data_IF_487824524596
#
_entry.id   IF_487824524596
#
_cell.length_a   1.000
_cell.length_b   1.000
_cell.length_c   1.000
_cell.angle_alpha   90.00
_cell.angle_beta   90.00
_cell.angle_gamma   90.00
#
_symmetry.space_group_name_H-M   'P 1'
#
loop_
_entity.id
_entity.type
_entity.pdbx_description
1 polymer ?
#
# COMPACT_ATOMS: atom_id res chain seq x y z
N UNK A 1 -34.15 39.28 -50.29
CA UNK A 1 -33.94 38.84 -48.76
C UNK A 1 -32.72 37.84 -49.02
N UNK A 2 -31.85 37.95 -47.89
CA UNK A 2 -31.24 36.40 -47.90
C UNK A 2 -31.01 36.83 -46.20
N UNK A 3 -31.47 34.71 -46.11
CA UNK A 3 -31.36 34.48 -44.96
C UNK A 3 -29.87 33.36 -44.62
N UNK A 4 -29.20 33.98 -43.97
CA UNK A 4 -27.70 33.08 -43.42
C UNK A 4 -28.23 31.99 -42.44
N UNK A 5 -27.79 30.84 -42.82
CA UNK A 5 -28.35 30.25 -41.35
C UNK A 5 -27.15 30.39 -40.22
N UNK A 6 -27.55 30.34 -39.19
CA UNK A 6 -26.51 30.51 -38.24
C UNK A 6 -26.54 28.88 -37.64
N UNK A 7 -25.11 28.28 -37.82
CA UNK A 7 -24.49 27.35 -37.49
C UNK A 7 -24.18 27.94 -35.98
N UNK A 8 -25.23 27.05 -35.30
CA UNK A 8 -24.76 27.20 -33.77
C UNK A 8 -23.81 26.16 -33.27
N UNK A 9 -22.51 26.32 -33.26
CA UNK A 9 -21.21 25.56 -33.03
C UNK A 9 -21.78 24.83 -31.41
N UNK A 10 -22.63 24.09 -30.98
CA UNK A 10 -22.26 23.32 -29.90
C UNK A 10 -21.12 23.09 -28.94
N UNK A 11 -19.86 24.27 -28.80
CA UNK A 11 -18.59 23.62 -27.74
C UNK A 11 -18.93 22.87 -26.99
N UNK A 12 -19.12 21.51 -26.95
CA UNK A 12 -19.28 20.49 -25.51
C UNK A 12 -18.13 20.18 -25.15
N UNK A 13 -18.23 21.28 -23.63
CA UNK A 13 -16.68 21.04 -22.90
C UNK A 13 -16.85 19.71 -22.58
N UNK A 14 -16.31 18.87 -22.74
CA UNK A 14 -15.02 17.80 -21.91
C UNK A 14 -14.73 17.92 -21.10
N UNK A 15 -15.29 18.18 -20.13
CA UNK A 15 -15.07 18.12 -18.70
C UNK A 15 -14.46 17.01 -18.60
N UNK A 16 -13.08 16.69 -18.83
CA UNK A 16 -12.16 15.53 -18.40
C UNK A 16 -12.21 15.59 -16.80
N UNK A 17 -12.38 13.91 -16.33
CA UNK A 17 -12.22 13.94 -15.18
C UNK A 17 -10.57 13.84 -14.72
N UNK A 18 -10.35 14.73 -13.91
CA UNK A 18 -8.87 14.99 -13.53
C UNK A 18 -8.63 13.60 -12.43
N UNK A 19 -7.59 12.91 -12.04
CA UNK A 19 -7.57 11.79 -11.39
C UNK A 19 -7.38 13.12 -9.83
N UNK A 20 -7.21 12.67 -8.57
CA UNK A 20 -7.49 13.53 -7.57
C UNK A 20 -7.67 12.21 -5.95
N UNK A 21 -6.14 12.21 -5.70
CA UNK A 21 -5.85 11.50 -5.12
C UNK A 21 -6.80 11.95 -3.59
N UNK A 22 -6.81 10.71 -2.54
CA UNK A 22 -7.62 11.01 -1.41
C UNK A 22 -7.04 12.09 -0.42
N UNK A 23 -7.28 13.06 0.35
CA UNK A 23 -6.24 14.30 0.83
C UNK A 23 -6.23 13.45 2.39
N UNK A 24 -5.57 14.01 2.63
CA UNK A 24 -4.82 13.30 4.33
C UNK A 24 -4.62 11.56 4.39
N UNK A 25 -4.63 10.90 3.18
CA UNK A 25 -4.68 9.30 3.04
C UNK A 25 -3.18 9.29 2.20
N UNK A 26 -2.66 8.38 2.95
CA UNK A 26 -0.80 8.01 2.20
C UNK A 26 -1.48 6.52 1.58
N UNK A 27 -0.44 6.77 0.58
CA UNK A 27 -1.11 5.56 -1.29
C UNK A 27 -0.62 4.37 -0.35
N UNK A 28 -0.25 4.13 0.29
CA UNK A 28 0.04 2.48 1.68
C UNK A 28 -1.12 2.35 2.10
N UNK A 29 -1.60 3.44 2.47
CA UNK A 29 -3.05 3.27 3.36
C UNK A 29 -4.27 3.23 2.48
N UNK A 30 -4.23 2.74 1.21
CA UNK A 30 -4.98 2.65 -0.01
C UNK A 30 -5.14 1.48 -0.26
N UNK A 31 -6.34 0.86 -0.94
CA UNK A 31 -6.35 -0.42 -1.55
C UNK A 31 -6.73 0.07 -3.18
N UNK A 32 -6.43 -1.10 -4.33
CA UNK A 32 -7.54 -0.61 -5.84
C UNK A 32 -9.01 -0.86 -5.27
N UNK A 33 -9.74 0.04 -5.57
CA UNK A 33 -11.11 -0.32 -5.69
C UNK A 33 -12.00 -0.69 -7.20
N UNK A 34 -11.09 -0.68 -8.39
CA UNK A 34 -11.49 -0.92 -9.38
C UNK A 34 -12.46 -2.20 -10.25
N UNK A 35 -12.44 -3.37 -9.37
CA UNK A 35 -13.16 -4.15 -9.26
C UNK A 35 -13.80 -4.71 -8.22
N UNK A 36 -14.59 -3.36 -7.34
CA UNK A 36 -15.46 -3.65 -5.76
C UNK A 36 -17.02 -3.11 -6.21
N UNK A 37 -17.53 -3.10 -6.04
CA UNK A 37 -18.80 -3.20 -5.79
C UNK A 37 -19.02 -1.46 -5.42
N UNK A 38 -19.91 -1.08 -6.01
CA UNK A 38 -19.98 0.20 -5.63
C UNK A 38 -21.45 0.59 -5.51
N UNK A 39 -22.00 1.04 -4.52
CA UNK A 39 -23.39 1.33 -4.13
C UNK A 39 -23.73 2.58 -4.36
N UNK A 40 -25.19 2.91 -4.93
CA UNK A 40 -25.96 3.86 -5.02
C UNK A 40 -25.57 5.53 -4.35
N UNK A 41 -25.16 4.96 -2.67
CA UNK A 41 -24.87 6.20 -1.87
C UNK A 41 -23.40 6.59 -2.20
N UNK A 42 -22.54 6.10 -3.56
CA UNK A 42 -21.24 6.36 -3.64
C UNK A 42 -20.50 5.37 -3.21
N UNK A 43 -20.75 4.48 -2.30
CA UNK A 43 -19.43 4.24 -1.32
C UNK A 43 -19.39 2.98 -1.65
N UNK A 44 -17.93 1.92 -1.68
CA UNK A 44 -17.73 1.16 -1.82
C UNK A 44 -17.68 -0.20 -1.00
N UNK A 45 -18.31 -1.75 -1.36
CA UNK A 45 -17.02 -2.76 -0.66
C UNK A 45 -16.18 -3.02 -0.73
N UNK A 46 -15.00 -3.05 0.14
CA UNK A 46 -13.64 -4.03 0.18
C UNK A 46 -13.95 -5.30 1.35
N UNK A 47 -13.84 -6.40 1.01
CA UNK A 47 -13.57 -7.69 1.93
C UNK A 47 -14.54 -7.67 2.82
N UNK A 48 -15.96 -7.15 2.58
CA UNK A 48 -16.58 -6.99 4.15
C UNK A 48 -17.17 -5.58 4.42
N UNK A 49 -16.12 -4.76 4.19
CA UNK A 49 -15.87 -3.47 4.88
C UNK A 49 -16.59 -2.33 3.42
N UNK A 50 -17.82 -1.36 4.56
CA UNK A 50 -18.13 0.19 3.76
C UNK A 50 -16.97 0.80 3.42
N UNK A 51 -16.15 1.36 2.57
CA UNK A 51 -15.42 2.37 2.01
C UNK A 51 -16.12 3.80 2.17
N UNK A 52 -16.64 4.75 3.04
CA UNK A 52 -17.27 5.56 2.47
C UNK A 52 -16.99 6.54 1.27
N UNK A 53 -17.50 7.39 0.70
CA UNK A 53 -17.44 8.19 -0.53
C UNK A 53 -15.76 9.22 -0.74
N UNK A 54 -16.47 9.91 0.55
CA UNK A 54 -14.53 10.84 1.26
C UNK A 54 -13.54 10.05 1.17
N UNK A 55 -13.45 8.68 1.46
CA UNK A 55 -12.30 7.83 1.37
C UNK A 55 -12.20 7.35 0.22
N UNK A 56 -12.62 7.37 -0.83
CA UNK A 56 -12.14 7.18 -2.22
C UNK A 56 -11.67 8.51 -3.23
N UNK A 57 -10.63 7.87 -4.16
CA UNK A 57 -10.11 9.04 -5.08
C UNK A 57 -10.01 7.97 -5.95
N UNK A 58 -9.31 9.25 -7.16
CA UNK A 58 -9.13 8.40 -8.62
C UNK A 58 -7.67 8.76 -8.74
N UNK A 59 -6.82 7.62 -8.81
CA UNK A 59 -5.41 7.38 -9.27
C UNK A 59 -4.81 7.15 -10.40
N UNK A 60 -3.77 7.97 -11.35
CA UNK A 60 -3.87 7.40 -12.36
C UNK A 60 -1.60 7.03 -12.04
N UNK A 61 -1.79 6.58 -11.18
CA UNK A 61 -0.34 5.63 -10.62
C UNK A 61 -0.55 5.12 -9.71
N UNK A 62 0.59 4.31 -9.35
CA UNK A 62 1.24 3.06 -8.62
C UNK A 62 3.04 3.70 -8.27
N UNK A 63 2.81 2.83 -6.60
CA UNK A 63 4.02 3.28 -5.85
C UNK A 63 4.68 2.01 -6.13
N UNK A 64 6.08 2.40 -6.42
CA UNK A 64 6.93 0.23 -7.01
C UNK A 64 7.91 0.28 -5.53
N UNK A 65 8.43 -0.65 -4.95
CA UNK A 65 8.92 -1.04 -3.92
C UNK A 65 10.12 0.11 -3.13
N UNK A 66 10.69 0.38 -4.03
CA UNK A 66 11.93 1.22 -4.07
C UNK A 66 11.24 2.69 -3.89
N UNK A 67 10.06 3.13 -3.73
CA UNK A 67 9.22 4.55 -3.31
C UNK A 67 8.44 5.21 -5.13
N UNK A 68 9.31 4.62 -6.02
CA UNK A 68 9.50 5.00 -7.30
C UNK A 68 8.04 5.17 -8.07
N UNK A 69 6.76 6.56 -8.23
CA UNK A 69 5.75 6.40 -9.00
C UNK A 69 5.84 5.74 -10.63
N UNK A 70 4.60 5.03 -10.83
CA UNK A 70 5.06 4.83 -12.36
C UNK A 70 3.41 5.38 -12.78
N UNK A 71 3.47 5.79 -13.83
CA UNK A 71 1.83 5.82 -14.37
C UNK A 71 1.27 4.61 -14.41
N UNK A 72 0.12 5.13 -14.53
CA UNK A 72 -0.74 3.63 -15.05
C UNK A 72 -2.06 4.26 -15.53
N UNK A 73 -3.15 2.86 -15.77
CA UNK A 73 -4.54 3.99 -16.06
C UNK A 73 -5.10 4.01 -14.85
N UNK A 74 -6.29 5.59 -15.05
CA UNK A 74 -7.16 5.71 -13.81
C UNK A 74 -7.68 4.81 -13.34
N UNK A 75 -7.45 4.83 -12.36
CA UNK A 75 -8.11 4.11 -11.37
C UNK A 75 -8.85 4.35 -9.96
N UNK A 76 -9.90 3.89 -9.33
CA UNK A 76 -10.63 4.08 -8.18
C UNK A 76 -9.93 3.48 -6.75
N UNK A 77 -9.50 4.35 -6.09
CA UNK A 77 -8.52 3.72 -4.59
C UNK A 77 -9.39 3.81 -3.45
N UNK A 78 -9.25 3.40 -2.19
CA UNK A 78 -10.29 3.72 -0.98
C UNK A 78 -9.19 3.27 0.19
N UNK A 79 -9.43 4.24 0.89
CA UNK A 79 -8.23 4.45 1.98
C UNK A 79 -8.93 3.58 3.48
N UNK A 80 -8.68 2.15 3.33
CA UNK A 80 -9.26 1.36 3.85
C UNK A 80 -8.78 1.65 5.58
N UNK A 81 -6.97 1.58 5.84
CA UNK A 81 -6.65 1.96 6.94
C UNK A 81 -6.81 3.07 7.85
N UNK A 82 -7.78 3.80 7.17
CA UNK A 82 -8.19 4.82 8.11
C UNK A 82 -9.98 4.23 8.57
N UNK A 83 -10.67 3.31 7.81
CA UNK A 83 -11.33 2.34 8.56
C UNK A 83 -11.54 1.28 9.21
N UNK A 84 -10.60 0.71 9.29
CA UNK A 84 -9.91 -0.64 9.71
C UNK A 84 -8.21 -0.47 10.02
N UNK A 85 -7.42 -1.15 10.96
CA UNK A 85 -6.17 -1.08 11.27
C UNK A 85 -4.96 -1.75 9.99
N UNK A 86 -4.07 -1.81 9.35
CA UNK A 86 -3.98 -2.19 8.22
C UNK A 86 -2.57 -2.51 9.19
N UNK A 87 -1.77 -3.96 8.42
CA UNK A 87 -0.80 -4.10 8.54
C UNK A 87 -0.08 -4.26 6.64
N UNK A 88 1.02 -3.47 6.27
CA UNK A 88 1.62 -3.72 4.81
C UNK A 88 2.38 -5.45 4.89
N UNK A 89 2.20 -5.61 3.95
CA UNK A 89 3.06 -7.27 3.07
C UNK A 89 3.47 -6.74 2.27
N UNK A 90 4.77 -7.23 2.38
CA UNK A 90 5.51 -7.32 1.16
C UNK A 90 4.91 -7.56 -0.07
N UNK A 91 4.71 -9.03 0.34
CA UNK A 91 3.64 -9.60 -1.23
C UNK A 91 2.33 -10.26 -0.93
N UNK A 92 1.71 -10.63 -1.54
CA UNK A 92 0.04 -11.30 -1.43
C UNK A 92 0.60 -12.27 -0.13
N UNK A 93 -0.56 -12.01 0.69
CA UNK A 93 -0.72 -13.10 2.00
C UNK A 93 -0.61 -14.84 1.50
N UNK A 94 -0.56 -15.03 0.37
CA UNK A 94 -0.33 -16.43 -0.11
C UNK A 94 1.23 -16.64 -0.40
N UNK A 95 1.98 -15.42 0.03
CA UNK A 95 3.56 -15.86 -0.89
C UNK A 95 4.28 -15.89 0.67
N UNK A 96 5.54 -16.24 0.23
CA UNK A 96 6.42 -16.16 1.43
C UNK A 96 7.77 -15.61 0.75
N UNK A 97 8.76 -14.87 1.44
CA UNK A 97 10.07 -14.13 1.06
C UNK A 97 11.14 -14.92 1.11
N UNK A 98 11.85 -15.77 0.43
CA UNK A 98 13.21 -16.29 0.34
C UNK A 98 13.73 -15.13 -0.70
N UNK A 99 15.69 -15.33 0.00
CA UNK A 99 16.21 -14.32 -0.54
C UNK A 99 15.87 -12.68 -1.11
N UNK A 100 14.93 -12.32 -0.33
CA UNK A 100 14.47 -11.55 -0.45
C UNK A 100 13.27 -10.45 -1.70
N UNK A 101 12.87 -11.67 -2.13
CA UNK A 101 12.00 -11.77 -2.96
C UNK A 101 10.55 -12.45 -2.80
N UNK A 102 9.96 -12.08 -3.41
CA UNK A 102 7.91 -12.63 -3.40
C UNK A 102 8.27 -14.46 -4.01
N UNK A 103 7.72 -15.27 -3.42
CA UNK A 103 7.68 -16.53 -3.58
C UNK A 103 7.34 -16.57 -5.26
N UNK A 104 7.46 -17.05 -5.98
CA UNK A 104 6.80 -17.15 -7.24
C UNK A 104 5.65 -17.84 -7.01
N UNK A 105 5.63 -19.20 -6.28
CA UNK A 105 4.14 -20.16 -6.06
C UNK A 105 3.35 -19.20 -4.67
N UNK A 106 1.98 -19.59 -5.17
CA UNK A 106 1.74 -19.73 -3.89
C UNK A 106 1.46 -20.75 -2.85
N UNK A 107 1.71 -20.34 -1.64
CA UNK A 107 2.17 -21.71 -0.89
C UNK A 107 0.77 -21.71 0.32
N UNK A 108 0.55 -23.01 0.38
CA UNK A 108 -0.62 -23.20 1.30
C UNK A 108 -0.87 -22.20 2.52
N UNK A 109 -2.04 -21.63 2.46
CA UNK A 109 -2.52 -20.46 3.13
C UNK A 109 -2.56 -20.72 4.71
N UNK A 110 -2.60 -22.61 5.07
CA UNK A 110 -3.18 -22.92 6.50
C UNK A 110 -1.96 -23.29 7.31
N UNK A 111 -0.75 -23.22 6.58
CA UNK A 111 0.52 -23.90 7.58
C UNK A 111 0.98 -22.35 8.41
N UNK A 112 0.90 -21.04 8.68
CA UNK A 112 0.84 -20.03 9.02
C UNK A 112 0.67 -19.83 10.36
N UNK A 113 1.40 -19.79 11.62
CA UNK A 113 0.87 -18.62 12.37
C UNK A 113 0.62 -17.62 12.06
N UNK A 114 -0.23 -17.09 11.43
CA UNK A 114 -0.02 -15.16 11.27
C UNK A 114 -0.54 -14.68 12.49
N UNK A 115 -0.16 -14.86 14.02
CA UNK A 115 -0.16 -14.09 15.19
C UNK A 115 0.77 -13.14 14.89
N UNK A 116 0.57 -11.86 15.39
CA UNK A 116 1.65 -10.79 15.21
C UNK A 116 1.75 -10.19 16.76
N UNK A 117 2.23 -9.93 17.45
CA UNK A 117 2.28 -8.83 18.95
C UNK A 117 2.80 -8.15 18.18
N UNK A 118 1.77 -7.10 18.96
CA UNK A 118 1.62 -5.28 18.53
C UNK A 118 1.94 -4.46 19.60
N UNK A 119 3.16 -4.25 20.10
CA UNK A 119 2.96 -2.98 21.37
C UNK A 119 3.01 -2.07 20.86
N UNK A 120 1.69 -1.02 20.86
CA UNK A 120 1.44 0.05 20.75
C UNK A 120 2.03 1.23 21.88
N UNK A 121 2.91 1.92 21.11
CA UNK A 121 4.09 2.86 21.82
C UNK A 121 3.50 4.14 22.22
N UNK A 122 2.20 4.77 21.28
CA UNK A 122 1.74 6.09 21.11
C UNK A 122 0.49 6.36 20.10
N UNK A 123 -0.16 5.07 19.62
CA UNK A 123 -1.12 5.40 19.03
C UNK A 123 -1.27 5.30 17.73
N UNK A 124 0.11 5.39 16.86
CA UNK A 124 0.50 5.74 15.67
C UNK A 124 0.35 3.95 14.92
N UNK A 125 -1.39 4.37 14.18
CA UNK A 125 -1.54 3.04 13.64
C UNK A 125 -0.09 2.63 12.29
N UNK A 126 0.68 1.36 12.46
CA UNK A 126 1.63 1.36 11.41
C UNK A 126 2.59 1.89 11.23
N UNK A 127 3.40 2.43 11.70
CA UNK A 127 4.72 3.10 12.13
C UNK A 127 5.27 2.10 13.21
N UNK A 128 7.03 1.45 13.09
CA UNK A 128 7.75 0.59 13.45
C UNK A 128 9.07 1.35 14.23
N UNK A 129 8.84 0.82 15.69
CA UNK A 129 10.32 1.27 15.75
C UNK A 129 11.35 0.06 15.50
N UNK A 130 12.62 0.93 15.01
CA UNK A 130 13.65 0.02 15.08
C UNK A 130 14.47 0.57 15.76
N UNK A 131 14.93 -0.59 17.10
CA UNK A 131 15.38 -0.24 18.23
C UNK A 131 17.13 -0.37 18.25
N UNK A 132 17.45 -0.60 17.56
CA UNK A 132 19.48 -0.67 16.86
C UNK A 132 19.32 0.57 16.64
N UNK A 133 18.01 1.40 15.81
CA UNK A 133 19.17 2.92 16.00
C UNK A 133 18.29 4.45 16.38
N UNK A 134 16.76 3.33 16.82
CA UNK A 134 15.45 3.89 17.80
C UNK A 134 15.25 4.75 16.32
N UNK A 135 15.03 4.38 15.10
CA UNK A 135 14.28 4.68 14.45
C UNK A 135 12.69 4.48 14.07
N UNK A 136 12.35 5.77 13.85
CA UNK A 136 10.74 5.10 13.32
C UNK A 136 10.32 4.89 11.57
N UNK A 137 9.80 3.59 11.76
CA UNK A 137 9.52 3.25 10.33
C UNK A 137 8.54 3.73 9.78
N UNK A 138 8.29 4.61 8.98
CA UNK A 138 6.31 4.24 8.49
C UNK A 138 6.48 3.10 7.02
N UNK A 139 5.03 3.32 6.99
CA UNK A 139 4.69 2.26 6.27
C UNK A 139 5.76 2.29 4.85
N UNK A 140 6.42 3.05 4.67
CA UNK A 140 7.00 3.05 3.35
C UNK A 140 8.79 2.38 3.42
N UNK A 141 8.89 2.71 4.84
CA UNK A 141 10.22 2.30 4.96
C UNK A 141 10.60 0.26 5.29
N UNK A 142 9.13 0.25 5.46
CA UNK A 142 9.24 -1.22 6.10
C UNK A 142 8.50 -1.69 5.42
N UNK A 143 7.75 -3.69 4.94
CA UNK A 143 6.69 -4.61 4.83
C UNK A 143 6.79 -5.49 5.24
N UNK A 144 6.10 -6.25 6.10
CA UNK A 144 5.85 -7.51 6.64
C UNK A 144 5.60 -8.35 5.71
N UNK A 145 6.54 -9.82 5.86
CA UNK A 145 6.16 -10.56 5.17
C UNK A 145 6.70 -12.18 5.41
N UNK A 146 6.05 -13.35 5.80
CA UNK A 146 6.20 -14.70 6.16
C UNK A 146 8.14 -15.01 5.65
N UNK A 147 8.70 -15.33 6.35
CA UNK A 147 10.18 -16.10 6.29
C UNK A 147 9.86 -17.35 6.37
N UNK A 148 10.44 -18.12 5.36
CA UNK A 148 10.44 -19.77 5.90
C UNK A 148 12.01 -19.96 6.65
N UNK A 149 12.08 -20.70 7.67
CA UNK A 149 13.63 -21.17 8.54
C UNK A 149 13.01 -22.85 8.19
N UNK A 150 14.20 -23.43 8.33
CA UNK A 150 14.22 -24.65 8.63
C UNK A 150 14.28 -25.43 9.80
N UNK A 151 13.19 -25.86 10.87
CA UNK A 151 13.24 -26.77 12.17
C UNK A 151 13.83 -28.05 11.46
N UNK A 152 14.25 -28.76 12.87
CA UNK A 152 14.05 -30.34 12.85
C UNK A 152 13.13 -30.70 12.50
N UNK A 153 11.62 -30.88 12.06
CA UNK A 153 10.81 -31.62 12.11
C UNK A 153 10.02 -30.56 10.95
N UNK A 154 10.80 -30.48 9.62
CA UNK A 154 9.81 -29.68 8.82
C UNK A 154 10.41 -28.10 8.90
N UNK A 155 9.07 -27.04 8.18
CA UNK A 155 9.81 -25.75 8.42
C UNK A 155 8.39 -24.92 8.95
N UNK A 156 9.51 -24.03 9.80
CA UNK A 156 8.42 -23.09 10.17
C UNK A 156 8.42 -21.36 9.40
N UNK A 157 7.20 -21.10 9.65
CA UNK A 157 6.97 -19.45 8.74
C UNK A 157 6.55 -18.66 10.05
N UNK A 158 7.52 -17.52 10.10
CA UNK A 158 7.38 -16.46 11.41
C UNK A 158 6.89 -15.01 10.13
N UNK A 159 6.08 -14.70 10.78
CA UNK A 159 6.21 -12.93 9.70
C UNK A 159 7.31 -12.11 10.50
N UNK A 160 7.93 -11.67 9.11
CA UNK A 160 9.21 -10.69 10.31
C UNK A 160 9.29 -9.20 9.05
N UNK A 161 9.46 -8.41 9.79
CA UNK A 161 9.94 -7.20 8.69
C UNK A 161 10.69 -6.93 7.94
N UNK A 162 10.97 -6.60 7.07
CA UNK A 162 11.40 -6.19 6.04
C UNK A 162 11.99 -4.94 5.75
N UNK A 163 13.19 -3.72 5.98
CA UNK A 163 13.38 -2.77 5.53
C UNK A 163 14.40 -3.10 4.81
N UNK A 164 14.96 -1.18 4.58
CA UNK A 164 16.17 -1.09 3.32
C UNK A 164 17.23 -1.43 4.13
N UNK A 165 17.98 -1.46 3.84
CA UNK A 165 19.71 -1.57 4.04
C UNK A 165 19.64 -0.44 4.57
N UNK A 166 20.62 -0.46 6.05
CA UNK A 166 21.29 0.67 6.58
C UNK A 166 22.31 1.14 6.11
N UNK A 167 22.51 2.40 5.21
CA UNK A 167 23.73 2.99 5.08
C UNK A 167 24.62 3.22 6.33
N UNK A 168 25.33 2.68 6.82
CA UNK A 168 26.56 2.76 7.82
C UNK A 168 26.60 4.35 7.69
N UNK A 169 26.62 4.77 8.60
CA UNK A 169 26.49 6.62 8.78
C UNK A 169 27.84 6.60 8.88
N UNK A 170 28.66 7.14 7.60
CA UNK A 170 30.20 7.00 7.54
C UNK A 170 30.98 8.46 8.42
N UNK A 171 30.54 8.85 9.14
CA UNK A 171 30.71 9.04 10.72
C UNK A 171 31.86 8.21 11.31
N UNK A 172 31.89 7.61 11.26
CA UNK A 172 33.01 6.80 12.08
C UNK A 172 34.09 5.94 10.97
N UNK A 173 34.90 7.24 10.26
CA UNK A 173 36.09 7.01 9.20
C UNK A 173 36.94 8.18 10.28
N UNK A 174 37.51 7.86 11.27
CA UNK A 174 38.81 8.70 11.47
C UNK A 174 39.46 8.33 12.86
N UNK A 175 39.39 6.84 13.02
CA UNK A 175 40.51 6.85 14.58
C UNK A 175 41.83 7.19 14.16
N UNK A 176 42.08 8.23 14.25
CA UNK A 176 43.72 8.85 14.44
C UNK A 176 44.24 7.92 15.25
N UNK A 177 45.74 7.48 14.58
CA UNK A 177 46.68 6.46 14.63
C UNK A 177 47.43 6.77 16.73
#
# INVERSE_FOLDING_TARGET
MHVAPFWSTFLGLFAGSIAADIPGCNFFDTVNLANSWKFPNGSYTYRGLIIPPSLTGEYDYEIQFDGASRSVASHTRGCVCRVKPCIRFCCSLSKVMPYNRCSPQSQNKYAYNMTLDITQDNGTNGTLLRQYDKRYLSKQDYCLQPRMSREQIGYNYTIVPYNCSIDPDRTMAYGKD
#
